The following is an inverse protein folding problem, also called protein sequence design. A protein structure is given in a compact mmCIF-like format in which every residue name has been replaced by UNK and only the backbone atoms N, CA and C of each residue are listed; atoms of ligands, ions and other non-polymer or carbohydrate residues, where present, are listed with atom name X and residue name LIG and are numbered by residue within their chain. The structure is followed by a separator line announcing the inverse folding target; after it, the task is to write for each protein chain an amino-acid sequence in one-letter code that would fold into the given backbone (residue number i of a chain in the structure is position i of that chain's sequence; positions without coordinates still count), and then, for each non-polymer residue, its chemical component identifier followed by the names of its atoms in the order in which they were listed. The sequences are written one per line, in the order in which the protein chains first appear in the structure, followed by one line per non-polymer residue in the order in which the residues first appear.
data_IF_888846842627
#
_entry.id   IF_888846842627
#
_cell.length_a   1.000
_cell.length_b   1.000
_cell.length_c   1.000
_cell.angle_alpha   90.00
_cell.angle_beta   90.00
_cell.angle_gamma   90.00
#
_symmetry.space_group_name_H-M   'P 1'
#
loop_
_entity.id
_entity.type
_entity.pdbx_description
1 polymer ?
#
# COMPACT_ATOMS: atom_id res chain seq x y z
N UNK A 1 -53.72 33.43 17.77
CA UNK A 1 -53.00 34.80 17.13
C UNK A 1 -51.62 35.19 17.48
N UNK A 2 -50.55 34.88 17.75
CA UNK A 2 -49.71 35.03 16.54
C UNK A 2 -48.44 34.57 16.45
N UNK A 3 -48.29 33.16 16.32
CA UNK A 3 -46.73 32.31 16.83
C UNK A 3 -45.81 33.06 15.78
N UNK A 4 -45.16 33.68 16.32
CA UNK A 4 -43.61 34.97 15.61
C UNK A 4 -42.35 33.91 15.61
N UNK A 5 -42.86 33.49 13.84
CA UNK A 5 -41.89 32.21 13.77
C UNK A 5 -40.47 32.88 13.17
N UNK A 6 -39.66 33.03 14.32
CA UNK A 6 -38.21 33.58 14.56
C UNK A 6 -37.45 32.13 14.09
N UNK A 7 -37.29 32.98 12.69
CA UNK A 7 -35.80 32.44 12.20
C UNK A 7 -34.89 31.85 12.93
N UNK A 8 -35.64 30.45 12.58
CA UNK A 8 -34.25 29.03 12.46
C UNK A 8 -33.30 29.35 11.17
N UNK A 9 -32.74 30.42 11.04
CA UNK A 9 -31.93 30.25 9.91
C UNK A 9 -30.91 29.13 9.87
N UNK A 10 -30.89 28.15 8.94
CA UNK A 10 -30.19 27.06 8.93
C UNK A 10 -28.61 27.37 8.49
N UNK A 11 -28.27 27.43 9.92
CA UNK A 11 -26.44 27.45 9.68
C UNK A 11 -25.78 25.63 8.91
N UNK A 12 -26.24 25.04 8.05
CA UNK A 12 -25.38 24.23 7.60
C UNK A 12 -24.69 24.70 7.15
N UNK A 13 -23.31 24.76 7.86
CA UNK A 13 -22.23 25.06 7.32
C UNK A 13 -21.73 23.77 6.71
N UNK A 14 -22.04 23.50 5.56
CA UNK A 14 -21.31 22.89 4.26
C UNK A 14 -20.09 23.05 4.52
N UNK A 15 -19.52 22.08 5.03
CA UNK A 15 -17.77 21.83 4.93
C UNK A 15 -17.43 21.29 4.44
N UNK A 16 -17.08 22.01 3.16
CA UNK A 16 -17.09 21.40 2.09
C UNK A 16 -15.43 21.58 2.46
N UNK A 17 -15.22 20.35 2.72
CA UNK A 17 -14.03 19.65 3.11
C UNK A 17 -12.89 19.17 1.34
N UNK A 18 -12.25 20.98 1.01
CA UNK A 18 -11.30 21.14 0.16
C UNK A 18 -10.64 19.69 0.28
N UNK A 19 -10.56 18.86 -0.84
CA UNK A 19 -9.81 18.08 -0.93
C UNK A 19 -8.26 18.53 -0.91
N UNK A 20 -7.40 18.40 -0.12
CA UNK A 20 -6.04 18.73 -0.33
C UNK A 20 -5.85 17.21 -0.94
N UNK A 21 -5.20 17.49 -1.91
CA UNK A 21 -4.44 16.85 -3.06
C UNK A 21 -2.95 16.86 -2.26
N UNK A 22 -2.84 15.81 -1.55
CA UNK A 22 -1.35 15.58 -1.57
C UNK A 22 -0.77 15.43 -2.55
N UNK A 23 -0.09 16.83 -2.76
CA UNK A 23 0.97 17.33 -4.08
C UNK A 23 2.54 16.34 -3.52
N UNK A 24 2.56 14.87 -4.58
CA UNK A 24 4.16 14.68 -4.40
C UNK A 24 4.96 15.09 -5.68
N UNK A 25 6.63 14.60 -5.53
CA UNK A 25 7.44 15.02 -6.41
C UNK A 25 7.53 13.92 -7.52
N UNK A 26 7.01 13.90 -8.51
CA UNK A 26 7.30 12.52 -9.30
C UNK A 26 8.95 13.16 -9.40
N UNK A 27 9.87 11.84 -9.44
CA UNK A 27 11.13 11.98 -10.13
C UNK A 27 10.92 11.83 -12.13
N UNK A 28 11.80 12.34 -12.41
CA UNK A 28 12.15 12.83 -13.53
C UNK A 28 12.25 11.46 -14.55
N UNK A 29 11.48 11.32 -15.42
CA UNK A 29 11.28 9.97 -16.36
C UNK A 29 10.60 8.54 -15.71
N UNK A 30 9.79 8.79 -14.42
CA UNK A 30 8.45 8.01 -13.94
C UNK A 30 7.63 8.57 -14.88
N UNK A 31 6.71 7.45 -15.15
CA UNK A 31 5.53 7.32 -15.65
C UNK A 31 4.29 7.49 -14.40
N UNK A 32 3.80 8.39 -14.42
CA UNK A 32 2.39 8.48 -12.89
C UNK A 32 0.96 8.22 -12.99
N UNK A 33 0.70 7.78 -12.64
CA UNK A 33 -1.12 8.10 -13.07
C UNK A 33 -1.97 8.08 -12.10
N UNK A 34 -2.10 9.07 -11.10
CA UNK A 34 -2.62 9.55 -10.50
C UNK A 34 -4.09 8.88 -10.28
N UNK A 35 -4.81 8.05 -9.21
CA UNK A 35 -6.00 8.16 -8.98
C UNK A 35 -7.21 8.90 -8.26
N UNK A 36 -7.98 8.72 -8.29
CA UNK A 36 -9.60 9.97 -7.53
C UNK A 36 -9.13 9.59 -6.19
N UNK A 37 -8.96 10.95 -5.36
CA UNK A 37 -9.10 10.48 -3.79
C UNK A 37 -9.39 9.58 -2.88
N UNK A 38 -10.84 9.18 -3.50
CA UNK A 38 -11.77 8.57 -3.03
C UNK A 38 -11.23 7.13 -3.24
N UNK A 39 -10.34 6.68 -3.90
CA UNK A 39 -10.04 5.23 -4.23
C UNK A 39 -8.74 5.12 -3.46
N UNK A 40 -7.54 6.10 -3.15
CA UNK A 40 -6.93 6.15 -2.46
C UNK A 40 -7.50 6.17 -1.12
N UNK A 41 -8.67 6.93 -0.57
CA UNK A 41 -9.19 6.90 0.40
C UNK A 41 -10.03 5.46 1.36
N UNK A 42 -10.16 5.26 0.05
CA UNK A 42 -10.67 3.49 0.17
C UNK A 42 -9.47 2.45 0.32
N UNK A 43 -8.29 2.92 -0.28
CA UNK A 43 -7.66 1.86 -0.14
C UNK A 43 -6.88 1.84 1.28
N UNK A 44 -6.41 3.20 1.58
CA UNK A 44 -6.02 3.38 2.68
C UNK A 44 -6.75 2.85 4.02
N UNK A 45 -8.01 2.64 4.16
CA UNK A 45 -9.32 2.17 4.79
C UNK A 45 -9.14 0.43 4.96
N UNK A 46 -8.98 -0.17 3.60
CA UNK A 46 -8.78 -1.31 3.46
C UNK A 46 -7.13 -2.16 4.27
N UNK A 47 -6.14 -1.01 3.61
CA UNK A 47 -5.03 -1.30 4.65
C UNK A 47 -4.96 -1.63 6.03
N UNK A 48 -5.68 -0.43 6.54
CA UNK A 48 -6.25 -0.46 8.22
C UNK A 48 -6.48 -2.04 8.83
N UNK A 49 -8.06 -2.13 7.69
CA UNK A 49 -8.54 -3.26 8.10
C UNK A 49 -7.64 -4.49 7.86
N UNK A 50 -7.12 -4.57 7.28
CA UNK A 50 -6.23 -6.06 6.95
C UNK A 50 -5.15 -5.92 8.10
N UNK A 51 -4.73 -5.21 8.47
CA UNK A 51 -3.43 -4.68 9.60
C UNK A 51 -4.07 -5.09 11.13
N UNK A 52 -5.95 -4.76 10.83
CA UNK A 52 -6.19 -5.68 12.34
C UNK A 52 -6.36 -7.25 12.57
N UNK A 53 -6.05 -7.78 13.73
CA UNK A 53 -6.22 -9.00 14.29
C UNK A 53 -7.81 -9.96 13.76
N UNK A 54 -8.64 -9.25 13.59
CA UNK A 54 -10.26 -9.84 13.09
C UNK A 54 -10.13 -9.35 11.53
N UNK A 55 -8.94 -9.19 10.38
CA UNK A 55 -8.82 -8.90 9.35
C UNK A 55 -9.85 -9.99 8.88
N UNK A 56 -10.52 -9.37 7.13
CA UNK A 56 -11.28 -10.44 6.64
C UNK A 56 -10.22 -10.47 5.00
N UNK A 57 -8.93 -10.10 5.04
CA UNK A 57 -8.06 -9.83 3.54
C UNK A 57 -8.42 -9.33 2.43
N UNK A 58 -9.04 -8.50 2.98
CA UNK A 58 -9.90 -7.78 1.82
C UNK A 58 -8.92 -7.43 0.59
N UNK A 59 -7.61 -7.17 1.41
CA UNK A 59 -6.52 -7.13 -0.15
C UNK A 59 -5.93 -7.86 -0.55
N UNK A 60 -6.27 -9.23 -0.27
CA UNK A 60 -5.92 -10.64 -0.57
C UNK A 60 -5.86 -10.57 -1.71
N UNK A 61 -5.50 -11.36 -2.75
CA UNK A 61 -5.02 -11.39 -3.81
C UNK A 61 -4.79 -12.40 -4.37
N UNK A 62 -4.91 -13.32 -5.52
CA UNK A 62 -4.41 -14.45 -5.82
C UNK A 62 -2.50 -14.24 -6.21
N UNK A 63 -2.33 -13.39 -6.82
CA UNK A 63 -1.23 -12.74 -7.52
C UNK A 63 -1.00 -11.49 -6.40
N UNK A 64 0.40 -11.86 -5.57
CA UNK A 64 1.31 -10.56 -4.67
C UNK A 64 2.70 -10.50 -5.15
N UNK A 65 3.32 -10.24 -5.62
CA UNK A 65 4.79 -9.81 -5.90
C UNK A 65 5.19 -8.91 -4.62
N UNK A 66 5.97 -10.19 -3.81
CA UNK A 66 6.78 -9.61 -2.48
C UNK A 66 8.15 -9.04 -3.32
N UNK A 67 8.39 -7.72 -3.47
CA UNK A 67 9.82 -7.01 -3.88
C UNK A 67 10.73 -7.81 -2.94
N UNK A 68 11.67 -6.99 -3.83
CA UNK A 68 13.15 -7.13 -3.23
C UNK A 68 13.94 -7.36 -1.98
N UNK A 69 13.58 -6.30 -1.37
CA UNK A 69 14.28 -5.75 -0.26
C UNK A 69 13.48 -6.54 1.21
N UNK A 70 11.76 -6.31 1.11
CA UNK A 70 10.73 -7.19 1.86
C UNK A 70 11.49 -8.42 1.72
N UNK A 71 11.84 -9.23 0.68
CA UNK A 71 11.41 -10.76 0.64
C UNK A 71 13.13 -10.86 0.86
N UNK A 72 14.11 -10.02 1.26
CA UNK A 72 15.31 -10.77 1.39
C UNK A 72 15.60 -10.91 3.25
N UNK A 73 14.20 -9.95 4.01
CA UNK A 73 14.09 -10.66 5.25
C UNK A 73 12.88 -11.37 5.00
N UNK A 74 12.11 -11.68 4.93
CA UNK A 74 11.02 -12.66 4.87
C UNK A 74 11.43 -14.17 4.40
N UNK A 75 12.20 -14.02 3.35
CA UNK A 75 12.83 -15.75 2.69
C UNK A 75 13.17 -16.57 3.69
N UNK A 76 13.68 -16.22 5.12
CA UNK A 76 14.12 -16.80 6.16
C UNK A 76 13.04 -17.40 7.06
N UNK A 77 11.56 -16.79 7.11
CA UNK A 77 10.36 -16.69 7.93
C UNK A 77 9.97 -18.75 6.99
N UNK A 78 9.66 -19.16 8.50
CA UNK A 78 9.48 -20.63 7.71
C UNK A 78 8.50 -20.89 7.14
N UNK A 79 7.22 -20.44 7.24
CA UNK A 79 6.15 -20.47 6.60
C UNK A 79 5.77 -19.49 5.55
N UNK A 80 7.17 -18.60 5.24
CA UNK A 80 7.08 -17.80 4.01
C UNK A 80 7.58 -18.76 2.83
N UNK A 81 8.96 -19.06 3.31
CA UNK A 81 9.94 -20.01 2.63
C UNK A 81 9.07 -21.06 1.98
N UNK A 82 8.17 -21.95 3.12
CA UNK A 82 7.44 -23.01 2.03
C UNK A 82 6.10 -22.53 1.32
N UNK A 83 6.19 -21.46 0.97
CA UNK A 83 5.49 -21.09 0.35
C UNK A 83 6.25 -21.34 -1.72
N UNK A 84 4.84 -22.76 -2.19
CA UNK A 84 5.34 -23.16 -3.36
C UNK A 84 5.89 -22.39 -4.41
N UNK A 85 6.56 -22.32 -6.02
CA UNK A 85 6.91 -22.06 -6.53
C UNK A 85 6.59 -20.59 -6.81
N UNK A 86 6.25 -19.40 -7.43
CA UNK A 86 6.64 -18.26 -7.26
C UNK A 86 8.00 -17.46 -6.95
N UNK A 87 8.68 -18.00 -7.06
CA UNK A 87 10.52 -17.81 -7.01
C UNK A 87 10.82 -16.58 -7.92
N UNK A 88 10.62 -15.58 -7.85
CA UNK A 88 11.49 -14.36 -8.80
C UNK A 88 12.59 -13.96 -8.49
N UNK A 89 13.43 -13.38 -9.60
CA UNK A 89 14.39 -12.77 -9.79
C UNK A 89 14.38 -11.66 -10.72
N UNK A 90 14.77 -10.44 -9.93
CA UNK A 90 14.69 -8.85 -10.24
C UNK A 90 15.93 -8.33 -11.00
N UNK A 91 15.74 -7.85 -12.08
CA UNK A 91 17.52 -7.37 -12.53
C UNK A 91 17.51 -6.20 -12.59
N UNK A 92 17.93 -5.82 -11.61
CA UNK A 92 18.10 -4.06 -11.03
C UNK A 92 19.56 -3.80 -12.02
N UNK A 93 19.62 -2.84 -12.93
CA UNK A 93 20.73 -2.70 -13.28
C UNK A 93 21.49 -3.71 -13.72
N UNK A 94 22.55 -4.42 -12.91
CA UNK A 94 23.44 -5.64 -13.35
C UNK A 94 23.54 -6.41 -12.24
N UNK A 95 22.91 -6.53 -11.48
CA UNK A 95 21.99 -7.38 -10.25
C UNK A 95 20.95 -8.41 -10.06
N UNK A 96 21.10 -9.47 -9.13
CA UNK A 96 20.54 -10.16 -9.35
C UNK A 96 19.62 -10.74 -7.83
N UNK A 97 18.39 -9.67 -7.91
CA UNK A 97 17.78 -9.68 -7.00
C UNK A 97 16.46 -10.61 -6.38
N UNK A 98 16.26 -11.44 -5.29
CA UNK A 98 15.66 -12.54 -5.19
C UNK A 98 14.00 -11.88 -4.57
N UNK A 99 13.59 -12.76 -5.06
CA UNK A 99 12.20 -11.98 -4.56
C UNK A 99 10.86 -13.18 -4.55
N UNK A 100 9.52 -13.20 -4.59
CA UNK A 100 8.57 -14.13 -4.33
C UNK A 100 7.39 -13.32 -4.92
N UNK A 101 6.67 -14.27 -5.41
CA UNK A 101 5.21 -13.81 -5.72
C UNK A 101 4.38 -15.29 -5.28
N UNK A 102 3.16 -14.87 -4.80
CA UNK A 102 1.68 -15.74 -4.18
C UNK A 102 1.25 -15.99 -5.68
N UNK A 103 1.05 -17.35 -5.78
CA UNK A 103 -0.02 -17.43 -6.73
C UNK A 103 -1.49 -18.15 -6.43
N UNK A 104 -2.01 -17.97 -4.69
CA UNK A 104 -3.15 -18.09 -4.32
C UNK A 104 -3.43 -17.23 -3.13
N UNK A 105 -4.66 -17.23 -2.56
CA UNK A 105 -5.11 -16.00 -1.97
C UNK A 105 -4.76 -17.16 -0.15
N UNK A 106 -4.45 -18.17 0.07
CA UNK A 106 -3.74 -18.28 1.42
C UNK A 106 -2.45 -18.16 1.89
N UNK A 107 -1.93 -18.18 0.77
CA UNK A 107 -0.17 -17.81 0.39
C UNK A 107 -0.33 -16.47 0.27
N UNK A 108 -0.95 -15.05 0.04
CA UNK A 108 -1.08 -13.72 0.28
C UNK A 108 -1.21 -13.48 1.68
N UNK A 109 -2.41 -13.98 2.20
CA UNK A 109 -2.54 -14.16 3.86
C UNK A 109 -1.64 -14.51 5.20
N UNK A 110 -0.65 -15.46 4.31
CA UNK A 110 0.54 -15.97 5.56
C UNK A 110 1.06 -14.56 4.96
N UNK A 111 1.57 -14.24 3.81
CA UNK A 111 2.54 -12.56 4.35
C UNK A 111 2.01 -11.93 4.95
N UNK A 112 0.55 -11.25 4.57
CA UNK A 112 0.00 -10.47 5.73
C UNK A 112 0.11 -10.38 7.03
N UNK A 113 0.26 -11.75 7.61
CA UNK A 113 -0.06 -12.05 8.98
C UNK A 113 1.64 -12.01 9.64
N UNK A 114 2.48 -12.17 8.36
CA UNK A 114 3.71 -11.90 9.00
C UNK A 114 3.79 -10.22 8.82
N UNK A 115 3.29 -9.65 7.83
CA UNK A 115 3.54 -8.04 7.88
C UNK A 115 2.95 -7.42 9.06
N UNK A 116 1.75 -8.04 9.66
CA UNK A 116 1.04 -7.50 10.70
C UNK A 116 1.30 -7.55 12.09
N UNK A 117 1.94 -9.05 12.19
CA UNK A 117 2.93 -9.48 13.37
C UNK A 117 4.37 -8.34 13.55
N UNK A 118 4.78 -8.24 12.93
CA UNK A 118 5.93 -7.45 12.39
C UNK A 118 5.67 -5.84 12.51
N UNK A 119 4.81 -5.09 12.76
CA UNK A 119 4.02 -3.86 12.63
C UNK A 119 3.25 -4.01 14.17
N UNK A 120 2.91 -5.18 14.39
CA UNK A 120 2.32 -5.54 16.22
C UNK A 120 1.87 -4.23 16.48
N UNK A 121 1.79 -3.66 17.61
CA UNK A 121 1.30 -2.39 18.13
C UNK A 121 1.29 -1.53 18.02
N UNK A 122 2.71 -1.29 16.96
CA UNK A 122 3.49 -0.15 16.47
C UNK A 122 2.29 0.89 16.01
N UNK A 123 2.90 2.35 16.26
CA UNK A 123 1.93 3.55 15.47
C UNK A 123 2.70 3.37 14.17
N UNK A 124 1.52 2.88 13.23
CA UNK A 124 2.38 3.32 11.60
C UNK A 124 1.01 4.85 11.06
N UNK A 125 1.74 5.14 9.76
CA UNK A 125 1.24 6.38 9.28
C UNK A 125 0.71 5.29 7.47
N UNK A 126 -0.23 5.88 6.93
CA UNK A 126 -0.80 5.48 5.43
C UNK A 126 -0.39 6.78 4.77
N UNK A 127 0.46 7.01 3.62
CA UNK A 127 0.74 8.11 3.38
C UNK A 127 0.56 7.95 1.36
N UNK A 128 0.87 8.91 0.51
CA UNK A 128 1.39 8.83 -0.31
C UNK A 128 3.20 8.73 -0.68
N UNK A 129 3.69 7.95 -1.20
CA UNK A 129 5.12 7.65 -1.54
C UNK A 129 5.90 8.95 -2.01
N UNK A 130 6.49 9.50 -1.50
CA UNK A 130 8.22 10.62 -1.30
C UNK A 130 8.49 10.44 -3.23
N UNK A 131 9.43 11.22 -3.70
CA UNK A 131 10.57 10.91 -4.71
C UNK A 131 11.61 10.20 -4.64
N UNK A 132 12.07 9.99 -3.70
CA UNK A 132 13.06 8.65 -3.06
C UNK A 132 12.33 7.66 -2.63
N UNK A 133 11.54 7.18 -2.11
CA UNK A 133 10.51 5.69 -2.47
C UNK A 133 9.64 5.40 -3.60
N UNK A 134 9.31 6.92 -5.08
CA UNK A 134 9.03 6.52 -6.14
C UNK A 134 10.37 6.20 -7.00
N UNK A 135 11.38 7.16 -6.72
CA UNK A 135 12.89 6.30 -7.08
C UNK A 135 13.04 4.92 -7.15
N UNK A 136 13.42 4.56 -6.48
CA UNK A 136 13.71 3.43 -5.91
C UNK A 136 12.44 2.07 -6.63
N UNK A 137 11.04 2.44 -6.52
CA UNK A 137 9.92 1.92 -6.44
C UNK A 137 10.02 1.34 -8.17
N UNK A 138 9.77 2.91 -9.11
CA UNK A 138 10.22 2.59 -10.47
C UNK A 138 11.97 1.90 -10.73
N UNK A 139 12.62 1.81 -9.72
CA UNK A 139 13.89 0.75 -10.42
C UNK A 139 13.75 -0.29 -10.41
N UNK A 140 13.04 -1.09 -9.94
CA UNK A 140 12.52 -2.14 -9.34
C UNK A 140 10.98 -2.87 -10.19
N UNK A 141 10.32 -2.13 -10.68
CA UNK A 141 9.28 -2.60 -11.62
C UNK A 141 9.64 -2.17 -13.12
N UNK A 142 8.60 -2.87 -14.28
CA UNK A 142 8.52 -2.84 -15.73
C UNK A 142 7.67 -2.06 -16.47
N UNK A 143 6.60 -1.85 -15.35
CA UNK A 143 5.66 -1.25 -15.78
C UNK A 143 5.00 0.39 -15.15
N UNK A 144 4.02 1.13 -15.91
CA UNK A 144 3.89 2.25 -15.03
C UNK A 144 3.64 2.26 -13.62
N UNK A 145 3.86 3.68 -12.91
CA UNK A 145 3.06 3.61 -11.65
C UNK A 145 1.88 4.14 -11.78
N UNK A 146 0.75 3.63 -11.84
CA UNK A 146 -0.77 3.66 -11.10
C UNK A 146 -0.49 3.78 -9.88
N UNK A 147 -1.51 4.80 -9.23
CA UNK A 147 -2.08 4.78 -8.09
C UNK A 147 -3.48 3.73 -7.89
N UNK A 148 -3.69 3.37 -6.11
CA UNK A 148 -2.85 3.64 -4.89
C UNK A 148 -1.92 2.79 -5.26
N UNK A 149 -0.86 4.12 -4.86
CA UNK A 149 0.80 3.01 -4.01
C UNK A 149 1.02 3.68 -2.98
N UNK A 150 0.73 3.33 -1.86
CA UNK A 150 0.57 3.76 -0.61
C UNK A 150 2.05 3.55 0.16
N UNK A 151 2.33 3.88 1.11
CA UNK A 151 3.24 3.82 1.88
C UNK A 151 2.95 3.55 3.05
N UNK A 152 3.05 2.66 3.92
CA UNK A 152 2.73 2.00 5.20
C UNK A 152 3.98 1.90 6.09
N UNK A 153 4.04 3.62 6.54
CA UNK A 153 5.21 3.74 7.72
C UNK A 153 4.87 3.53 8.92
N UNK A 154 6.22 3.07 9.52
CA UNK A 154 6.27 2.49 10.95
C UNK A 154 7.73 3.16 11.39
N UNK A 155 7.83 3.33 12.79
CA UNK A 155 9.34 3.48 13.15
C UNK A 155 10.66 2.92 12.59
N UNK A 156 10.35 1.60 12.25
CA UNK A 156 11.28 0.64 11.98
C UNK A 156 11.29 0.74 10.46
N UNK A 157 10.08 0.64 9.43
CA UNK A 157 9.97 -0.20 8.52
C UNK A 157 9.07 1.32 7.38
N UNK A 158 9.55 1.35 6.13
CA UNK A 158 8.73 1.96 5.37
C UNK A 158 8.02 0.76 4.21
N UNK A 159 7.03 0.54 4.24
CA UNK A 159 6.63 -0.62 3.43
C UNK A 159 5.56 -0.28 1.88
N UNK A 160 5.83 -0.49 0.93
CA UNK A 160 5.28 -0.11 -0.26
C UNK A 160 4.46 -1.13 -0.85
N UNK A 161 3.22 -0.45 -1.10
CA UNK A 161 1.88 -1.09 -1.02
C UNK A 161 1.15 -0.61 -2.49
N UNK A 162 1.61 -1.47 -3.69
CA UNK A 162 0.91 -1.24 -5.12
C UNK A 162 -0.63 -2.16 -5.40
N UNK A 163 -1.93 -1.20 -5.33
CA UNK A 163 -2.78 -1.59 -5.14
C UNK A 163 -3.56 -1.85 -6.61
N UNK A 164 -4.21 -2.65 -7.08
CA UNK A 164 -5.10 -2.60 -8.41
C UNK A 164 -6.08 -1.62 -8.37
N UNK A 165 -6.01 -1.16 -9.03
CA UNK A 165 -7.59 0.05 -9.47
C UNK A 165 -8.75 -0.43 -9.49
N UNK A 166 -8.64 -1.87 -10.08
CA UNK A 166 -10.00 -2.61 -10.77
C UNK A 166 -10.85 -3.13 -9.14
N UNK A 167 -9.61 -3.82 -8.38
CA UNK A 167 -10.10 -5.14 -7.71
C UNK A 167 -9.70 -5.09 -6.16
N UNK A 168 -8.99 -3.72 -5.88
CA UNK A 168 -7.94 -3.36 -4.91
C UNK A 168 -7.58 -4.80 -4.41
N UNK A 169 -7.00 -5.29 -4.74
CA UNK A 169 -5.57 -6.18 -4.76
C UNK A 169 -4.46 -5.80 -4.51
N UNK A 170 -4.01 -6.03 -3.39
CA UNK A 170 -2.00 -5.50 -2.97
C UNK A 170 -1.76 -6.41 -4.49
N UNK A 171 -1.27 -5.56 -5.12
CA UNK A 171 -0.38 -6.91 -6.53
C UNK A 171 1.34 -6.29 -6.00
N UNK A 172 1.76 -5.27 -5.80
CA UNK A 172 3.41 -5.59 -5.31
C UNK A 172 3.37 -5.08 -3.35
N UNK A 173 3.83 -5.76 -2.38
CA UNK A 173 4.15 -5.47 -1.30
C UNK A 173 5.32 -5.57 -1.38
N UNK A 174 6.89 -4.32 -0.77
CA UNK A 174 8.11 -4.02 -0.91
C UNK A 174 8.44 -3.41 0.92
N UNK A 175 9.43 -3.43 0.93
CA UNK A 175 9.94 -2.37 1.60
C UNK A 175 10.92 -0.87 0.93
N UNK A 176 10.61 -0.34 1.83
CA UNK A 176 11.76 1.12 0.81
C UNK A 176 13.24 0.69 1.50
N UNK A 177 14.33 0.92 0.93
CA UNK A 177 15.59 0.36 1.21
C UNK A 177 15.85 1.46 2.30
N UNK A 178 16.43 0.60 3.44
CA UNK A 178 17.30 1.94 4.36
C UNK A 178 18.74 2.13 4.41
N UNK A 179 18.98 3.35 3.87
CA UNK A 179 20.41 3.64 3.98
C UNK A 179 21.67 3.38 5.28
#
# INVERSE_FOLDING_TARGET
MKINLTLLLFLIFSTSFGQTVEKITIPKGVVYNYAKSELVEKAKQLIEGDLKDDSNYALSGKIMIIGPVLWNRFKNIKKLNEIEGGNTTFLVDNDKLSGKMTQDVEDTKKVWDELRKEIGKDNYSIRKANERELRYYWSVISFDIDEPLLILETKKHSYILNILKNDLKVMWLDEVPRR
#
